data_IF_443758257013
#
_entry.id   IF_443758257013
#
_cell.length_a   1.000
_cell.length_b   1.000
_cell.length_c   1.000
_cell.angle_alpha   90.00
_cell.angle_beta   90.00
_cell.angle_gamma   90.00
#
_symmetry.space_group_name_H-M   'P 1'
#
loop_
_entity.id
_entity.type
_entity.pdbx_description
1 polymer ?
#
# COMPACT_ATOMS: atom_id res chain seq x y z
N UNK A 1 -0.52 -21.43 -11.43
CA UNK A 1 0.18 -20.42 -11.99
C UNK A 1 0.32 -18.96 -11.28
N UNK A 2 1.77 -19.16 -10.41
CA UNK A 2 1.93 -18.05 -9.62
C UNK A 2 1.92 -16.68 -10.74
N UNK A 3 1.37 -15.57 -10.40
CA UNK A 3 0.72 -14.54 -10.86
C UNK A 3 2.46 -13.23 -10.31
N UNK A 4 3.31 -13.46 -10.79
CA UNK A 4 4.44 -12.48 -10.29
C UNK A 4 3.91 -11.05 -10.93
N UNK A 5 3.77 -10.22 -9.92
CA UNK A 5 3.73 -8.88 -9.41
C UNK A 5 4.92 -7.97 -9.82
N UNK A 6 5.34 -6.98 -10.92
CA UNK A 6 6.15 -6.42 -10.89
C UNK A 6 6.04 -5.14 -10.88
N UNK A 7 6.48 -4.16 -9.41
CA UNK A 7 5.96 -2.67 -10.19
C UNK A 7 7.66 -1.91 -9.30
N UNK A 8 7.99 -0.67 -9.89
CA UNK A 8 8.88 0.43 -9.96
C UNK A 8 8.60 0.82 -8.71
N UNK A 9 8.75 1.12 -7.35
CA UNK A 9 8.38 2.01 -6.09
C UNK A 9 9.57 2.89 -6.30
N UNK A 10 9.36 4.49 -5.49
CA UNK A 10 10.10 5.16 -5.32
C UNK A 10 10.73 4.89 -3.86
N UNK A 11 11.73 5.34 -3.30
CA UNK A 11 12.57 5.20 -2.07
C UNK A 11 13.50 6.20 -1.38
N UNK A 12 13.02 6.80 -0.69
CA UNK A 12 14.51 7.50 0.33
C UNK A 12 15.01 6.98 1.17
N UNK A 13 16.57 6.95 0.69
CA UNK A 13 17.97 6.23 1.57
C UNK A 13 18.26 7.16 2.55
N UNK A 14 18.88 6.72 3.49
CA UNK A 14 19.09 7.38 4.89
C UNK A 14 19.88 8.62 4.89
N UNK A 15 21.27 8.77 3.68
CA UNK A 15 21.68 9.85 2.87
C UNK A 15 20.66 11.08 2.30
N UNK A 16 19.57 10.47 2.40
CA UNK A 16 18.43 12.16 1.81
C UNK A 16 18.39 11.73 0.39
N UNK A 17 18.72 10.41 -0.42
CA UNK A 17 18.72 10.58 -1.66
C UNK A 17 17.64 9.69 -1.94
N UNK A 18 16.88 10.09 -3.24
CA UNK A 18 16.26 9.41 -3.68
C UNK A 18 16.59 8.61 -5.10
N UNK A 19 15.99 6.87 -4.93
CA UNK A 19 15.99 6.09 -6.15
C UNK A 19 14.86 5.27 -6.12
N UNK A 20 14.89 4.68 -6.84
CA UNK A 20 13.72 3.79 -7.69
C UNK A 20 14.13 2.44 -7.81
N UNK A 21 13.57 1.56 -6.89
CA UNK A 21 13.90 -0.37 -6.37
C UNK A 21 12.96 -0.91 -7.45
N UNK A 22 13.18 -1.93 -7.61
CA UNK A 22 12.13 -3.03 -7.91
C UNK A 22 11.47 -3.64 -6.92
N UNK A 23 10.23 -3.80 -6.92
CA UNK A 23 8.88 -4.73 -5.93
C UNK A 23 8.63 -5.88 -6.81
N UNK A 24 8.47 -6.88 -6.40
CA UNK A 24 8.08 -7.89 -6.93
C UNK A 24 7.24 -8.86 -6.00
N UNK A 25 6.18 -9.11 -6.52
CA UNK A 25 4.73 -9.74 -5.19
C UNK A 25 4.81 -11.32 -5.74
N UNK A 26 5.14 -12.04 -5.36
CA UNK A 26 4.75 -13.58 -5.50
C UNK A 26 3.59 -13.98 -4.25
N UNK A 27 2.55 -14.88 -5.54
CA UNK A 27 1.15 -15.09 -4.30
C UNK A 27 1.57 -16.38 -4.22
N UNK A 28 1.84 -17.41 -3.01
CA UNK A 28 2.02 -18.85 -3.28
C UNK A 28 0.58 -19.40 -2.27
N UNK A 29 -0.09 -20.06 -2.83
CA UNK A 29 -1.42 -20.35 -2.47
C UNK A 29 -2.28 -19.16 -1.70
N UNK A 30 -1.27 -19.39 0.19
CA UNK A 30 -2.55 -18.00 0.87
C UNK A 30 -1.05 -17.13 1.35
N UNK A 31 0.10 -17.45 1.18
CA UNK A 31 0.82 -16.61 1.71
C UNK A 31 1.39 -15.56 0.66
N UNK A 32 1.84 -14.22 0.93
CA UNK A 32 1.96 -13.09 0.04
C UNK A 32 3.40 -12.68 0.52
N UNK A 33 4.65 -13.04 -0.76
CA UNK A 33 5.97 -12.63 0.12
C UNK A 33 6.23 -11.48 -1.24
N UNK A 34 6.29 -10.21 -0.67
CA UNK A 34 7.12 -8.86 -1.16
C UNK A 34 8.77 -9.29 -1.24
N UNK A 35 9.08 -8.90 -2.03
CA UNK A 35 10.53 -9.01 -2.53
C UNK A 35 11.04 -7.44 -3.24
N UNK A 36 11.94 -6.84 -2.54
CA UNK A 36 12.59 -5.00 -2.68
C UNK A 36 13.70 -5.50 -3.32
N UNK A 37 14.53 -5.01 -4.19
CA UNK A 37 16.32 -4.81 -5.02
C UNK A 37 15.89 -3.82 -5.11
N UNK A 38 17.34 -3.41 -4.52
CA UNK A 38 17.87 -1.79 -4.98
C UNK A 38 18.82 -2.24 -6.09
N UNK A 39 19.04 -1.00 -6.48
CA UNK A 39 20.53 -1.38 -7.94
C UNK A 39 21.65 -1.31 -7.27
N UNK A 40 21.71 -1.24 -6.37
CA UNK A 40 22.84 -1.91 -6.03
C UNK A 40 22.91 -3.69 -5.39
N UNK A 41 22.15 -4.51 -5.59
CA UNK A 41 22.25 -5.50 -5.31
C UNK A 41 21.75 -6.20 -3.84
N UNK A 42 21.39 -5.06 -2.77
CA UNK A 42 21.01 -5.47 -1.59
C UNK A 42 19.42 -5.92 -2.22
N UNK A 43 18.65 -6.75 -1.44
CA UNK A 43 17.47 -7.63 -1.44
C UNK A 43 16.97 -7.57 -0.43
N UNK A 44 15.84 -7.09 0.23
CA UNK A 44 14.60 -7.47 1.34
C UNK A 44 13.45 -8.35 1.05
N UNK A 45 12.86 -9.17 2.01
CA UNK A 45 11.88 -10.13 1.61
C UNK A 45 10.75 -10.09 2.77
N UNK A 46 9.48 -9.93 2.55
CA UNK A 46 8.75 -9.69 3.82
C UNK A 46 7.13 -10.88 3.21
N UNK A 47 7.09 -11.86 4.41
CA UNK A 47 5.99 -12.36 4.06
C UNK A 47 4.90 -12.20 4.91
N UNK A 48 3.08 -11.97 4.54
CA UNK A 48 2.44 -11.91 5.29
C UNK A 48 0.72 -12.31 4.95
N UNK A 49 -0.14 -12.31 5.41
CA UNK A 49 -1.15 -12.38 5.02
C UNK A 49 -2.51 -11.80 3.97
N UNK A 50 -1.22 -11.07 3.42
CA UNK A 50 -1.58 -10.28 2.13
C UNK A 50 -0.43 -8.84 1.87
N UNK A 51 -0.75 -8.38 0.72
CA UNK A 51 0.15 -7.35 0.12
C UNK A 51 0.43 -6.18 1.49
N UNK A 52 -0.36 -5.74 1.61
CA UNK A 52 -0.28 -4.38 2.89
C UNK A 52 0.65 -4.87 4.38
N UNK A 53 0.15 -6.64 4.64
CA UNK A 53 0.94 -7.04 5.47
C UNK A 53 2.19 -7.44 5.44
N UNK A 54 2.45 -7.84 4.34
CA UNK A 54 3.97 -8.01 3.96
C UNK A 54 4.51 -6.75 3.76
N UNK A 55 3.95 -5.52 3.45
CA UNK A 55 4.36 -4.52 3.05
C UNK A 55 4.60 -3.94 4.36
N UNK A 56 4.12 -4.42 5.46
CA UNK A 56 4.46 -3.25 6.69
C UNK A 56 5.67 -4.20 7.52
N UNK A 57 6.04 -5.58 7.44
CA UNK A 57 6.78 -6.56 7.66
C UNK A 57 7.83 -5.71 6.97
N UNK A 58 8.50 -5.30 5.95
CA UNK A 58 9.28 -5.35 4.66
C UNK A 58 9.61 -3.66 5.40
N UNK A 59 8.58 -3.06 5.91
CA UNK A 59 8.74 -1.09 6.18
C UNK A 59 9.51 -1.65 7.28
N UNK A 60 9.29 -2.39 7.96
CA UNK A 60 10.07 -2.23 9.45
C UNK A 60 11.36 -2.85 8.98
N UNK A 61 11.99 -3.59 8.21
CA UNK A 61 12.62 -4.04 8.20
C UNK A 61 14.15 -2.34 8.02
N UNK A 62 13.18 -1.81 6.59
CA UNK A 62 13.66 -0.84 6.21
C UNK A 62 13.91 0.28 7.31
N UNK A 63 13.16 0.70 7.62
CA UNK A 63 12.58 1.60 9.17
C UNK A 63 14.12 1.40 9.97
N UNK A 64 14.91 0.49 10.23
CA UNK A 64 16.17 0.00 10.67
C UNK A 64 17.04 0.42 9.83
N UNK A 65 16.86 0.58 8.72
CA UNK A 65 18.25 0.97 7.89
C UNK A 65 17.96 2.80 7.57
N UNK A 66 17.01 3.12 7.88
CA UNK A 66 16.44 4.60 7.49
C UNK A 66 15.96 4.81 6.21
N UNK A 67 15.34 3.88 5.43
CA UNK A 67 14.92 3.83 4.28
C UNK A 67 13.16 3.87 4.45
N UNK A 68 13.16 4.47 3.43
CA UNK A 68 11.24 4.86 3.46
C UNK A 68 10.70 4.72 1.86
N UNK A 69 10.03 3.41 1.83
CA UNK A 69 9.55 3.28 0.32
C UNK A 69 8.16 4.07 -0.05
N UNK A 70 8.22 4.80 -0.63
CA UNK A 70 7.50 5.69 -1.30
C UNK A 70 5.77 4.55 -2.10
N UNK A 71 5.30 4.00 -1.48
CA UNK A 71 4.01 3.66 -1.94
C UNK A 71 2.60 3.88 -0.84
N UNK A 72 1.00 4.16 -1.85
CA UNK A 72 0.41 4.80 -0.68
C UNK A 72 0.06 3.85 0.73
N UNK A 73 0.11 2.51 0.51
CA UNK A 73 0.32 1.41 1.93
C UNK A 73 0.97 2.03 2.77
N UNK A 74 1.79 3.00 2.80
CA UNK A 74 3.17 3.69 3.42
C UNK A 74 2.27 4.76 4.07
N UNK A 75 1.53 5.30 3.73
CA UNK A 75 1.05 6.83 4.25
C UNK A 75 0.31 6.59 5.16
N UNK A 76 0.46 7.87 5.93
CA UNK A 76 0.28 8.21 7.73
C UNK A 76 -1.39 7.54 8.07
N UNK A 77 -2.27 7.93 6.84
CA UNK A 77 -3.50 7.38 7.15
C UNK A 77 -4.52 6.31 6.14
N UNK A 78 -3.31 5.91 5.52
CA UNK A 78 -3.77 4.75 5.02
C UNK A 78 -4.04 3.11 5.74
N UNK A 79 -5.22 2.74 5.22
CA UNK A 79 -5.37 1.36 6.58
C UNK A 79 -6.13 0.88 5.06
N UNK A 80 -6.02 -0.76 5.08
CA UNK A 80 -7.04 -1.80 4.26
C UNK A 80 -8.52 -2.28 5.14
N UNK A 81 -9.74 -1.74 4.95
CA UNK A 81 -10.42 -2.08 5.01
C UNK A 81 -10.79 -3.99 5.54
N UNK A 82 -11.38 -4.16 6.50
CA UNK A 82 -11.49 -5.41 7.11
C UNK A 82 -11.62 -6.56 5.90
N UNK A 83 -12.57 -6.15 4.54
CA UNK A 83 -13.17 -6.72 3.77
C UNK A 83 -11.70 -7.37 2.75
N UNK A 84 -10.62 -5.88 2.38
CA UNK A 84 -9.56 -5.58 1.74
C UNK A 84 -8.73 -6.61 1.94
N UNK A 85 -8.49 -6.56 3.65
CA UNK A 85 -7.65 -7.09 4.09
C UNK A 85 -7.87 -8.68 3.80
N UNK A 86 -8.89 -9.19 4.31
CA UNK A 86 -9.26 -10.42 3.87
C UNK A 86 -9.05 -11.20 2.39
N UNK A 87 -8.73 -10.19 1.59
CA UNK A 87 -9.11 -10.26 0.03
C UNK A 87 -7.60 -9.79 -0.42
N UNK A 88 -6.38 -10.23 0.86
CA UNK A 88 -5.35 -10.51 0.12
C UNK A 88 -4.73 -8.78 0.05
N UNK A 89 -5.48 -7.62 0.87
CA UNK A 89 -4.99 -6.32 0.97
C UNK A 89 -4.12 -5.54 0.03
N UNK A 90 -4.81 -5.58 -1.19
CA UNK A 90 -4.43 -5.36 -2.92
C UNK A 90 -4.59 -3.45 -2.33
N UNK A 91 -5.69 -3.21 -1.74
CA UNK A 91 -5.90 -2.15 -1.72
C UNK A 91 -6.44 -1.32 -0.02
N UNK A 92 -6.27 0.17 -0.29
CA UNK A 92 -6.49 0.68 1.31
C UNK A 92 -7.00 1.83 1.01
N UNK A 93 -7.62 1.95 2.25
CA UNK A 93 -8.59 3.55 2.22
C UNK A 93 -7.52 4.32 2.81
N UNK A 94 -7.84 5.89 2.58
CA UNK A 94 -7.26 6.93 2.94
C UNK A 94 -7.78 7.20 4.01
N UNK A 95 -7.89 7.13 5.19
CA UNK A 95 -8.35 8.07 6.13
C UNK A 95 -8.42 9.48 6.52
N UNK A 96 -9.84 10.00 6.84
CA UNK A 96 -9.31 11.43 6.99
C UNK A 96 -10.21 12.03 8.24
N UNK A 97 -9.85 12.30 9.35
CA UNK A 97 -10.20 12.96 10.71
C UNK A 97 -11.66 13.85 10.82
N UNK A 98 -12.20 14.20 9.73
CA UNK A 98 -13.29 15.09 9.54
C UNK A 98 -14.28 14.91 8.02
N UNK A 99 -14.20 13.83 7.73
CA UNK A 99 -14.78 13.16 6.90
C UNK A 99 -14.51 11.92 6.54
N UNK A 100 -15.94 11.33 6.12
CA UNK A 100 -16.12 9.46 5.66
C UNK A 100 -14.90 9.31 4.15
N UNK A 101 -14.52 8.33 4.26
CA UNK A 101 -13.83 7.76 3.16
C UNK A 101 -14.82 7.18 2.04
N UNK A 102 -14.81 7.66 0.92
CA UNK A 102 -15.23 7.62 -0.11
C UNK A 102 -14.85 6.88 -0.94
N UNK A 103 -15.01 6.11 -2.32
CA UNK A 103 -14.44 5.43 -2.98
C UNK A 103 -13.52 6.19 -3.73
N UNK A 104 -13.15 7.36 -3.79
CA UNK A 104 -11.88 8.06 -4.46
C UNK A 104 -10.55 8.18 -3.36
N UNK A 105 -11.51 7.70 -2.08
CA UNK A 105 -10.39 7.10 -1.29
C UNK A 105 -9.39 5.84 -1.27
N UNK A 106 -10.11 4.91 -1.97
CA UNK A 106 -9.63 3.83 -2.25
C UNK A 106 -8.48 3.64 -3.60
N UNK A 107 -7.74 3.51 -2.66
CA UNK A 107 -5.81 3.22 -3.54
C UNK A 107 -5.54 1.89 -3.63
N UNK A 108 -4.46 1.55 -4.73
CA UNK A 108 -3.70 0.59 -4.62
C UNK A 108 -2.75 0.72 -3.35
N UNK A 109 -1.99 -0.51 -2.85
CA UNK A 109 -1.74 -0.55 -1.98
C UNK A 109 0.15 -0.31 -2.12
N UNK A 110 0.37 -1.06 -3.39
CA UNK A 110 1.74 -0.49 -3.91
C UNK A 110 2.04 0.35 -5.12
N UNK A 111 0.87 1.52 -4.90
CA UNK A 111 0.53 2.57 -6.02
C UNK A 111 1.38 3.65 -5.72
N UNK A 112 2.44 4.22 -6.43
CA UNK A 112 3.37 5.23 -5.93
C UNK A 112 3.09 6.08 -5.22
N UNK A 113 3.59 6.72 -4.43
CA UNK A 113 3.60 8.11 -3.62
C UNK A 113 4.69 8.70 -3.37
N UNK A 114 5.60 10.05 -3.32
CA UNK A 114 6.44 10.55 -2.94
C UNK A 114 7.09 9.86 -1.71
N UNK A 115 8.33 9.25 -1.27
CA UNK A 115 8.28 8.65 0.17
C UNK A 115 8.52 9.59 0.87
N UNK A 116 8.68 11.43 0.65
CA UNK A 116 8.87 12.39 1.82
C UNK A 116 7.30 12.40 2.49
N UNK A 117 6.26 11.62 1.78
CA UNK A 117 4.84 11.68 2.63
C UNK A 117 4.60 10.73 3.08
N UNK A 118 5.60 9.68 3.56
CA UNK A 118 5.21 8.32 3.92
C UNK A 118 5.56 8.51 5.43
N UNK A 119 5.02 7.70 6.16
CA UNK A 119 5.35 7.63 7.98
C UNK A 119 5.91 6.48 8.18
N UNK A 120 6.29 6.35 9.46
CA UNK A 120 7.00 4.89 9.88
C UNK A 120 5.71 4.14 10.27
N UNK A 121 6.23 2.91 10.29
CA UNK A 121 5.05 1.92 10.69
C UNK A 121 4.40 2.18 12.25
N UNK A 122 5.21 2.76 13.41
CA UNK A 122 4.66 2.96 14.74
C UNK A 122 3.73 4.51 14.69
N UNK A 123 4.25 5.27 13.52
CA UNK A 123 3.64 6.41 13.12
C UNK A 123 2.21 6.34 12.37
N UNK A 124 2.29 5.98 11.68
CA UNK A 124 1.31 5.21 10.68
C UNK A 124 0.11 4.47 12.52
N UNK A 125 0.38 3.94 12.67
CA UNK A 125 -0.55 3.20 14.03
C UNK A 125 -0.97 4.50 15.19
N UNK A 126 0.17 5.12 14.93
CA UNK A 126 -0.20 6.22 16.26
C UNK A 126 -1.39 7.07 15.43
N UNK A 127 -1.12 7.52 14.17
CA UNK A 127 -2.26 8.38 13.54
C UNK A 127 -3.82 7.60 13.58
N UNK A 128 -3.48 6.64 12.94
CA UNK A 128 -4.69 5.75 12.91
C UNK A 128 -5.80 5.41 14.64
N UNK A 129 -4.58 5.01 15.43
CA UNK A 129 -5.07 5.10 16.91
C UNK A 129 -5.86 6.61 17.25
N UNK A 130 -5.33 7.62 16.61
CA UNK A 130 -5.99 8.74 16.93
C UNK A 130 -7.22 9.00 16.35
N UNK A 131 -7.64 8.60 14.98
CA UNK A 131 -8.61 8.43 14.63
C UNK A 131 -10.05 7.54 14.72
N UNK A 132 -9.38 6.53 15.48
CA UNK A 132 -10.14 5.63 15.61
C UNK A 132 -11.07 6.50 17.23
N UNK A 133 -10.34 6.89 18.02
CA UNK A 133 -10.88 7.72 19.15
C UNK A 133 -12.08 9.16 18.93
N UNK A 134 -11.91 9.81 17.62
CA UNK A 134 -12.64 10.49 16.91
C UNK A 134 -14.49 10.02 16.48
N UNK A 135 -14.07 8.96 16.89
CA UNK A 135 -15.89 8.07 16.59
C UNK A 135 -16.81 8.78 16.09
N UNK A 136 -16.82 9.03 14.48
CA UNK A 136 -18.44 9.42 13.88
C UNK A 136 -18.80 8.20 13.80
N UNK A 137 -20.14 7.96 14.81
CA UNK A 137 -21.12 7.43 14.81
C UNK A 137 -21.40 6.85 13.14
N UNK A 138 -21.04 5.79 12.84
CA UNK A 138 -20.98 5.39 10.67
C UNK A 138 -20.87 4.06 10.90
N UNK A 139 -21.22 3.57 11.36
CA UNK A 139 -21.26 1.95 11.06
C UNK A 139 -22.06 1.38 10.05
N UNK A 140 -23.36 2.41 9.21
CA UNK A 140 -23.63 2.37 8.47
C UNK A 140 -23.09 2.88 6.73
N UNK A 141 -21.64 3.58 7.34
CA UNK A 141 -20.92 4.07 5.93
C UNK A 141 -20.18 2.34 5.52
N UNK A 142 -20.44 1.23 6.39
CA UNK A 142 -19.32 0.21 6.07
C UNK A 142 -20.23 -0.45 4.57
N UNK A 143 -21.43 -0.35 4.49
CA UNK A 143 -21.78 -1.10 2.97
C UNK A 143 -22.16 -0.16 2.07
N UNK A 144 -20.76 0.79 1.81
CA UNK A 144 -20.61 1.07 0.39
C UNK A 144 -20.86 0.71 -1.00
N UNK A 145 -21.12 0.40 -1.71
CA UNK A 145 -21.12 -0.51 -3.27
C UNK A 145 -19.58 -0.47 -3.62
N UNK A 146 -19.01 -0.19 -2.99
CA UNK A 146 -17.23 -0.06 -2.99
C UNK A 146 -17.01 -1.97 -3.02
N UNK A 147 -18.02 -2.61 -2.55
CA UNK A 147 -17.92 -3.92 -2.66
C UNK A 147 -17.58 -4.47 -4.30
N UNK A 148 -18.61 -4.02 -4.92
CA UNK A 148 -18.54 -3.96 -6.52
C UNK A 148 -17.51 -3.51 -7.44
N UNK A 149 -16.94 -2.57 -6.82
CA UNK A 149 -15.43 -2.16 -7.52
C UNK A 149 -14.22 -2.82 -7.08
N UNK A 150 -14.06 -3.27 -5.99
CA UNK A 150 -12.96 -4.38 -5.08
C UNK A 150 -13.30 -5.84 -5.94
N UNK A 151 -14.84 -6.36 -6.53
CA UNK A 151 -15.20 -7.63 -6.98
C UNK A 151 -14.52 -7.31 -8.49
N UNK A 152 -14.87 -6.64 -9.14
CA UNK A 152 -13.98 -6.37 -10.55
C UNK A 152 -12.33 -5.98 -10.68
N UNK A 153 -11.79 -5.35 -9.70
CA UNK A 153 -10.83 -5.06 -9.93
C UNK A 153 -9.84 -6.23 -9.45
N UNK A 154 -10.30 -7.68 -8.36
CA UNK A 154 -10.14 -8.70 -7.96
C UNK A 154 -10.35 -9.91 -9.12
N UNK A 155 -11.26 -9.73 -9.95
CA UNK A 155 -11.61 -10.47 -10.89
C UNK A 155 -10.86 -9.97 -12.67
N UNK A 156 -10.35 -8.82 -12.48
CA UNK A 156 -9.45 -8.55 -13.49
C UNK A 156 -7.67 -7.54 -13.25
N UNK A 157 -6.92 -8.32 -12.93
CA UNK A 157 -5.38 -8.08 -13.11
C UNK A 157 -5.26 -7.54 -14.41
N UNK A 158 -5.03 -6.20 -13.84
CA UNK A 158 -4.59 -4.65 -14.87
C UNK A 158 -6.15 -4.19 -15.64
N UNK A 159 -6.69 -3.36 -15.51
CA UNK A 159 -6.66 -2.18 -15.78
C UNK A 159 -5.77 -0.64 -15.68
N UNK A 160 -4.09 -1.19 -16.15
CA UNK A 160 -3.57 0.50 -15.67
C UNK A 160 -3.89 1.32 -16.08
N UNK A 161 -4.45 3.13 -15.71
CA UNK A 161 -5.27 3.62 -16.13
C UNK A 161 -4.20 4.24 -17.29
N UNK A 162 -4.70 4.95 -18.64
CA UNK A 162 -3.92 5.32 -19.64
C UNK A 162 -3.61 6.52 -19.52
N UNK A 163 -3.50 6.94 -18.06
CA UNK A 163 -3.34 8.56 -18.05
C UNK A 163 -1.46 8.55 -17.56
N UNK A 164 -0.94 7.54 -17.39
CA UNK A 164 0.39 7.72 -17.24
C UNK A 164 1.47 7.65 -18.49
N UNK A 165 0.45 7.72 -20.00
CA UNK A 165 1.17 7.22 -21.28
C UNK A 165 1.52 8.96 -21.18
N UNK A 166 3.06 9.77 -20.29
CA UNK A 166 3.12 11.06 -20.78
C UNK A 166 2.99 11.61 -22.19
N UNK A 167 2.03 12.70 -22.54
CA UNK A 167 1.80 13.26 -23.87
C UNK A 167 3.25 14.35 -23.30
N UNK A 168 4.03 14.02 -24.01
CA UNK A 168 5.86 14.59 -24.48
C UNK A 168 6.18 14.12 -25.68
N UNK A 169 6.20 15.29 -26.32
CA UNK A 169 5.67 16.07 -27.72
C UNK A 169 5.77 14.73 -29.07
#
# INVERSE_FOLDING_TARGET
>A
MADLVREVVPVLLADGSAAQWEMSIDVDGSAFRLELRATDGREWAAEGVGVYASLRVLRRQLEQDDIAIGCNGALPNARPSPFAARCGGWTVDLLHKWRPATAGDVVWTLGPVSPTKVATVEEQDAHLASLSRVSFSNILARCSPVWFVCFLVSRFGRAVPRYLRGSGP
#
